data_IF_141336091739
#
_entry.id   IF_141336091739
#
_cell.length_a   1.000
_cell.length_b   1.000
_cell.length_c   1.000
_cell.angle_alpha   90.00
_cell.angle_beta   90.00
_cell.angle_gamma   90.00
#
_symmetry.space_group_name_H-M   'P 1'
#
loop_
_entity.id
_entity.type
_entity.pdbx_description
1 polymer ?
#
# COMPACT_ATOMS: atom_id res chain seq x y z
N UNK A 1 33.29 -14.85 9.66
CA UNK A 1 32.38 -14.66 9.71
C UNK A 1 31.95 -13.49 9.43
N UNK A 2 31.27 -13.38 8.06
CA UNK A 2 30.91 -12.62 7.47
C UNK A 2 29.27 -12.13 7.74
N UNK A 3 29.07 -11.01 8.52
CA UNK A 3 27.96 -10.51 8.45
C UNK A 3 26.80 -9.83 7.01
N UNK A 4 26.25 -10.96 6.65
CA UNK A 4 25.36 -10.18 5.71
C UNK A 4 24.61 -9.26 6.01
N UNK A 5 24.86 -7.69 5.86
CA UNK A 5 24.22 -6.54 6.14
C UNK A 5 22.96 -6.80 4.61
N UNK A 6 21.56 -7.20 5.56
CA UNK A 6 20.22 -7.22 4.53
C UNK A 6 19.88 -5.59 4.89
N UNK A 7 20.65 -5.05 3.76
CA UNK A 7 19.93 -3.43 3.13
C UNK A 7 18.57 -3.63 3.26
N UNK A 8 17.79 -2.69 4.28
CA UNK A 8 16.17 -2.66 4.07
C UNK A 8 15.87 -2.32 2.15
N UNK A 9 14.74 -2.91 1.91
CA UNK A 9 14.58 -2.79 0.58
C UNK A 9 13.67 -1.35 0.48
N UNK A 10 14.55 -0.12 -0.12
CA UNK A 10 13.85 0.96 -0.39
C UNK A 10 13.06 0.40 -1.56
N UNK A 11 11.89 1.37 -1.30
CA UNK A 11 10.83 1.39 -2.89
C UNK A 11 11.81 2.34 -3.71
N UNK A 12 12.47 1.77 -4.30
CA UNK A 12 13.45 2.50 -5.23
C UNK A 12 12.77 2.79 -6.57
N UNK A 13 12.36 4.24 -6.62
CA UNK A 13 12.07 4.55 -8.32
C UNK A 13 13.22 4.01 -8.65
N UNK A 14 13.33 3.82 -9.75
CA UNK A 14 14.40 3.21 -10.57
C UNK A 14 14.33 4.57 -11.46
N UNK A 15 15.10 5.21 -12.06
CA UNK A 15 15.14 6.00 -12.92
C UNK A 15 15.54 4.91 -14.38
N UNK A 16 15.45 4.57 -15.07
CA UNK A 16 15.34 3.22 -15.75
C UNK A 16 15.49 4.36 -16.97
N UNK A 17 16.96 4.09 -17.30
CA UNK A 17 17.73 4.67 -18.92
C UNK A 17 17.73 3.39 -19.39
N UNK A 18 16.76 3.06 -20.28
CA UNK A 18 16.77 2.39 -21.24
C UNK A 18 16.49 2.35 -22.30
N UNK A 19 17.43 2.52 -23.36
CA UNK A 19 17.29 2.89 -25.17
C UNK A 19 16.82 0.79 -26.30
N UNK A 20 15.89 1.12 -25.49
CA UNK A 20 14.72 -0.35 -26.29
C UNK A 20 13.77 0.01 -26.24
N UNK A 21 13.34 -0.77 -27.88
CA UNK A 21 11.58 -0.29 -28.08
C UNK A 21 10.95 -0.45 -26.65
N UNK A 22 9.67 -0.22 -26.73
CA UNK A 22 8.66 -0.53 -25.32
C UNK A 22 8.12 -1.43 -25.99
N UNK A 23 8.33 -2.42 -24.49
CA UNK A 23 7.68 -3.23 -24.60
C UNK A 23 6.74 -3.50 -23.89
N UNK A 24 5.62 -3.27 -25.07
CA UNK A 24 4.32 -3.31 -24.82
C UNK A 24 3.93 -4.74 -23.96
N UNK A 25 3.85 -4.67 -22.46
CA UNK A 25 3.57 -5.41 -21.71
C UNK A 25 1.85 -5.68 -21.26
N UNK A 26 1.58 -6.14 -22.61
CA UNK A 26 -0.16 -6.42 -22.94
C UNK A 26 -0.42 -7.39 -22.17
N UNK A 27 -0.58 -7.25 -20.47
CA UNK A 27 -1.34 -8.57 -19.74
C UNK A 27 -2.64 -8.58 -20.00
N UNK A 28 -2.70 -10.19 -19.99
CA UNK A 28 -4.71 -10.18 -20.47
C UNK A 28 -4.87 -10.85 -18.78
N UNK A 29 -6.26 -10.42 -18.20
CA UNK A 29 -6.76 -10.45 -16.89
C UNK A 29 -8.09 -11.08 -16.64
N UNK A 30 -8.16 -12.21 -16.07
CA UNK A 30 -9.18 -12.57 -15.52
C UNK A 30 -10.08 -11.61 -14.39
N UNK A 31 -11.31 -11.22 -14.38
CA UNK A 31 -12.13 -11.09 -13.46
C UNK A 31 -12.86 -11.35 -12.72
N UNK A 32 -12.16 -11.58 -11.20
CA UNK A 32 -12.94 -11.64 -10.02
C UNK A 32 -13.80 -10.89 -9.57
N UNK A 33 -14.77 -11.69 -8.28
CA UNK A 33 -15.42 -10.75 -7.51
C UNK A 33 -14.90 -11.16 -6.02
N UNK A 34 -14.36 -10.20 -5.05
CA UNK A 34 -13.78 -10.35 -3.58
C UNK A 34 -14.33 -9.35 -2.96
N UNK A 35 -15.53 -10.19 -2.22
CA UNK A 35 -16.82 -9.12 -1.33
C UNK A 35 -16.48 -7.58 -1.50
N UNK A 36 -17.13 -8.21 -2.78
CA UNK A 36 -17.59 -6.43 -3.74
C UNK A 36 -16.45 -5.59 -4.29
N UNK A 37 -14.68 -6.15 -4.50
CA UNK A 37 -13.77 -5.43 -5.23
C UNK A 37 -13.60 -6.05 -6.36
N UNK A 38 -13.78 -5.72 -7.44
CA UNK A 38 -13.16 -6.34 -8.67
C UNK A 38 -11.74 -6.03 -8.47
N UNK A 39 -11.03 -7.76 -8.91
CA UNK A 39 -9.82 -8.23 -8.72
C UNK A 39 -9.46 -8.27 -10.57
N UNK A 40 -8.31 -7.88 -11.00
CA UNK A 40 -8.13 -8.38 -11.96
C UNK A 40 -6.83 -8.91 -11.96
N UNK A 41 -7.21 -10.84 -12.34
CA UNK A 41 -6.31 -11.66 -11.81
C UNK A 41 -5.28 -11.97 -13.08
N UNK A 42 -3.77 -11.16 -13.41
CA UNK A 42 -3.44 -12.09 -14.79
C UNK A 42 -3.29 -13.52 -14.96
N UNK A 43 -3.33 -13.29 -16.02
CA UNK A 43 -3.73 -15.06 -16.28
C UNK A 43 -2.54 -16.22 -16.77
N UNK A 44 -1.33 -15.56 -16.21
CA UNK A 44 -0.49 -16.42 -15.98
C UNK A 44 -0.65 -17.01 -14.20
N UNK A 45 -1.20 -15.89 -13.31
CA UNK A 45 -1.48 -16.17 -12.14
C UNK A 45 -2.65 -17.35 -12.00
N UNK A 46 -3.73 -16.83 -13.02
CA UNK A 46 -4.93 -16.98 -12.99
C UNK A 46 -5.42 -18.65 -13.43
N UNK A 47 -3.80 -19.09 -14.20
CA UNK A 47 -3.96 -20.48 -14.47
C UNK A 47 -2.97 -21.25 -13.60
N UNK A 48 -2.55 -20.75 -12.78
CA UNK A 48 -1.81 -21.53 -11.82
C UNK A 48 -2.62 -21.49 -10.21
N UNK A 49 -3.52 -22.76 -10.45
CA UNK A 49 -4.41 -22.37 -9.92
C UNK A 49 -4.24 -22.87 -7.98
N UNK A 50 -3.03 -23.55 -8.19
CA UNK A 50 -2.40 -23.32 -6.62
C UNK A 50 -2.00 -22.38 -6.10
N UNK A 51 -1.28 -21.01 -6.89
CA UNK A 51 -0.46 -20.01 -6.29
C UNK A 51 -1.86 -19.10 -6.31
N UNK A 52 -2.95 -19.09 -7.09
CA UNK A 52 -4.07 -17.78 -7.02
C UNK A 52 -4.95 -18.18 -6.22
N UNK A 53 -4.98 -19.97 -5.92
CA UNK A 53 -6.13 -20.12 -4.72
C UNK A 53 -5.78 -19.66 -3.20
N UNK A 54 -3.78 -20.01 -3.39
CA UNK A 54 -3.45 -18.94 -1.90
C UNK A 54 -3.37 -17.67 -1.58
N UNK A 55 -3.30 -16.32 -2.79
CA UNK A 55 -3.17 -15.59 -3.14
C UNK A 55 -4.52 -14.39 -3.33
N UNK A 56 -5.39 -15.15 -3.72
CA UNK A 56 -6.93 -15.44 -3.32
C UNK A 56 -7.50 -15.50 -1.96
N UNK A 57 -6.97 -16.36 -1.45
CA UNK A 57 -7.57 -16.83 -0.01
C UNK A 57 -7.22 -15.94 0.83
N UNK A 58 -5.53 -15.38 0.79
CA UNK A 58 -5.60 -14.13 2.06
C UNK A 58 -5.39 -13.00 1.32
N UNK A 59 -5.95 -12.29 0.16
CA UNK A 59 -6.78 -11.09 -0.47
C UNK A 59 -8.37 -11.02 0.24
N UNK A 60 -8.72 -12.07 0.23
CA UNK A 60 -10.43 -12.27 0.54
C UNK A 60 -10.17 -11.85 1.99
N UNK A 61 -9.27 -12.71 3.16
CA UNK A 61 -8.69 -12.48 4.36
C UNK A 61 -8.38 -10.93 4.41
N UNK A 62 -7.80 -10.22 3.85
CA UNK A 62 -7.33 -9.05 4.09
C UNK A 62 -8.61 -8.11 3.71
N UNK A 63 -9.45 -8.36 2.65
CA UNK A 63 -10.47 -7.29 2.66
C UNK A 63 -11.31 -7.23 3.84
N UNK A 64 -11.87 -8.95 4.33
CA UNK A 64 -12.80 -8.88 5.41
C UNK A 64 -12.18 -8.27 6.57
N UNK A 65 -11.17 -8.01 6.16
CA UNK A 65 -10.80 -7.27 7.69
C UNK A 65 -10.86 -5.92 7.50
N UNK A 66 -10.82 -5.14 6.66
CA UNK A 66 -11.34 -4.14 6.10
C UNK A 66 -12.46 -3.53 6.20
N UNK A 67 -13.22 -4.66 5.52
CA UNK A 67 -15.11 -4.68 6.13
C UNK A 67 -15.35 -4.72 7.21
N UNK A 68 -14.75 -5.42 8.30
CA UNK A 68 -15.06 -5.52 9.55
C UNK A 68 -14.46 -3.99 10.17
N UNK A 69 -13.19 -3.65 9.78
CA UNK A 69 -12.61 -2.57 10.89
C UNK A 69 -12.76 -1.35 10.64
N UNK A 70 -13.37 -0.53 9.02
CA UNK A 70 -13.55 0.78 8.63
C UNK A 70 -15.22 0.65 8.57
N UNK A 71 -15.82 2.19 7.82
CA UNK A 71 -17.02 2.41 8.70
C UNK A 71 -17.70 1.99 7.05
N UNK A 72 -18.81 1.42 7.06
CA UNK A 72 -19.29 1.07 5.95
C UNK A 72 -19.49 1.97 4.76
N UNK A 73 -19.89 3.37 4.67
CA UNK A 73 -19.66 4.38 3.80
C UNK A 73 -18.11 4.27 3.00
N UNK A 74 -16.70 4.03 4.18
CA UNK A 74 -15.82 3.87 3.80
C UNK A 74 -15.41 3.21 2.87
N UNK A 75 -15.55 1.93 3.18
CA UNK A 75 -15.84 0.29 2.39
C UNK A 75 -16.25 0.16 1.08
N UNK A 76 -17.40 0.87 0.84
CA UNK A 76 -18.20 1.22 -0.16
C UNK A 76 -17.41 2.02 -1.20
N UNK A 77 -17.11 2.96 -0.60
CA UNK A 77 -15.89 4.04 -1.87
C UNK A 77 -14.42 3.04 -1.64
N UNK A 78 -14.38 2.21 -0.96
CA UNK A 78 -13.22 1.72 -1.31
C UNK A 78 -13.13 0.34 -2.46
N UNK A 79 -14.21 -0.43 -2.57
CA UNK A 79 -14.68 -1.08 -3.00
C UNK A 79 -14.89 -0.64 -4.69
N UNK A 80 -14.93 0.40 -4.86
CA UNK A 80 -14.42 0.94 -6.46
C UNK A 80 -13.14 1.34 -6.64
N UNK A 81 -12.15 1.21 -6.02
CA UNK A 81 -10.87 0.74 -6.52
C UNK A 81 -10.74 -0.55 -6.84
N UNK A 82 -10.16 -0.94 -8.19
CA UNK A 82 -10.04 -2.24 -8.80
C UNK A 82 -8.60 -2.20 -8.27
N UNK A 83 -8.59 -3.89 -7.83
CA UNK A 83 -7.12 -4.29 -7.83
C UNK A 83 -6.78 -5.40 -8.50
N UNK A 84 -5.81 -5.26 -8.82
CA UNK A 84 -4.80 -6.10 -10.30
C UNK A 84 -3.55 -6.92 -9.49
N UNK A 85 -3.63 -8.03 -9.47
CA UNK A 85 -2.91 -9.26 -8.95
C UNK A 85 -1.61 -9.71 -10.38
N UNK A 86 -0.74 -9.47 -10.10
CA UNK A 86 0.33 -10.36 -10.99
C UNK A 86 1.14 -11.65 -10.78
N UNK A 87 1.32 -12.47 -11.14
CA UNK A 87 2.39 -13.41 -10.88
C UNK A 87 3.87 -12.77 -10.40
N UNK A 88 4.37 -12.55 -11.48
CA UNK A 88 5.68 -11.67 -11.17
C UNK A 88 6.20 -10.41 -12.72
N UNK A 89 5.16 -9.13 -11.78
CA UNK A 89 5.71 -7.75 -12.66
C UNK A 89 7.31 -7.61 -12.20
N UNK A 90 8.11 -7.34 -13.55
CA UNK A 90 8.89 -6.70 -13.08
C UNK A 90 9.17 -5.23 -12.83
N UNK A 91 10.06 -4.67 -11.89
CA UNK A 91 10.07 -3.47 -11.01
C UNK A 91 8.79 -3.32 -10.10
N UNK A 92 7.72 -4.63 -9.66
CA UNK A 92 6.86 -4.03 -8.87
C UNK A 92 7.16 -5.41 -7.60
N UNK A 93 7.74 -5.56 -6.73
CA UNK A 93 8.00 -6.93 -6.00
C UNK A 93 6.73 -6.66 -4.90
N UNK A 94 6.07 -5.40 -4.66
CA UNK A 94 5.17 -5.73 -3.52
C UNK A 94 3.95 -4.98 -4.23
N UNK A 95 3.04 -3.95 -3.05
CA UNK A 95 1.70 -2.94 -3.42
C UNK A 95 2.33 -1.61 -4.01
N UNK A 96 1.43 -1.73 -4.85
CA UNK A 96 1.24 0.35 -4.82
C UNK A 96 0.30 0.38 -5.57
N UNK A 97 0.06 1.76 -5.23
CA UNK A 97 -1.20 2.64 -6.13
C UNK A 97 -0.63 3.60 -6.70
N UNK A 98 -1.78 3.73 -7.83
CA UNK A 98 -1.38 4.40 -9.27
C UNK A 98 -2.45 5.76 -9.35
N UNK A 99 -2.00 6.47 -8.66
CA UNK A 99 -2.52 7.51 -9.09
C UNK A 99 -2.56 8.61 -10.18
N UNK A 100 -2.15 8.34 -11.21
CA UNK A 100 -1.76 8.96 -12.82
C UNK A 100 -2.29 8.29 -13.81
N UNK A 101 -2.60 8.15 -14.31
CA UNK A 101 -3.09 7.63 -15.55
C UNK A 101 -1.74 8.05 -16.47
N UNK A 102 -1.75 9.10 -16.90
CA UNK A 102 -0.37 9.86 -17.33
C UNK A 102 0.99 9.66 -16.98
N UNK A 103 1.08 9.42 -15.92
CA UNK A 103 2.55 9.13 -15.12
C UNK A 103 2.72 7.67 -15.93
N UNK A 104 1.53 6.81 -16.24
CA UNK A 104 1.94 5.43 -16.24
C UNK A 104 1.98 5.16 -17.90
N UNK A 105 1.21 6.46 -18.39
CA UNK A 105 1.63 6.38 -19.98
C UNK A 105 2.73 6.19 -20.32
N UNK A 106 3.51 7.48 -19.78
CA UNK A 106 4.93 8.12 -19.64
C UNK A 106 5.94 7.14 -19.58
N UNK A 107 5.45 6.13 -18.65
CA UNK A 107 6.44 4.84 -18.33
C UNK A 107 6.40 3.90 -18.71
N UNK A 108 5.61 3.40 -20.06
CA UNK A 108 5.22 2.34 -20.86
C UNK A 108 4.64 1.33 -20.22
N UNK A 109 3.98 2.10 -18.98
CA UNK A 109 3.10 0.91 -18.15
C UNK A 109 1.14 1.35 -18.48
N UNK A 110 0.67 0.05 -17.79
CA UNK A 110 -1.10 0.09 -18.39
C UNK A 110 -1.47 1.07 -17.86
N UNK A 111 -2.37 2.07 -18.72
CA UNK A 111 -2.93 3.15 -18.05
C UNK A 111 -4.08 2.76 -17.53
N UNK A 112 -4.55 1.73 -17.68
CA UNK A 112 -6.14 0.67 -17.08
C UNK A 112 -5.75 0.53 -15.10
N UNK A 113 -4.25 0.95 -14.89
CA UNK A 113 -3.92 0.94 -13.63
C UNK A 113 -4.52 1.98 -12.51
N UNK A 114 -4.52 2.77 -13.62
CA UNK A 114 -4.98 4.21 -13.15
C UNK A 114 -5.82 4.30 -11.77
N UNK A 115 -5.56 4.47 -10.48
CA UNK A 115 -6.85 5.08 -9.44
C UNK A 115 -6.86 3.51 -9.20
N UNK A 116 -6.05 2.30 -9.23
CA UNK A 116 -5.76 1.23 -8.66
C UNK A 116 -5.40 0.96 -7.72
N UNK A 117 -5.24 -0.46 -7.21
CA UNK A 117 -4.27 -0.89 -6.79
C UNK A 117 -3.23 -2.05 -6.93
N UNK A 118 -2.51 -2.44 -7.90
CA UNK A 118 -1.58 -3.24 -7.99
C UNK A 118 -0.90 -3.91 -7.24
N UNK A 119 -1.20 -5.42 -6.92
CA UNK A 119 -0.09 -6.47 -6.30
C UNK A 119 0.94 -6.97 -7.30
N UNK A 120 1.92 -6.44 -7.09
CA UNK A 120 3.07 -6.76 -8.91
C UNK A 120 3.44 -8.19 -8.92
N UNK A 121 3.82 -8.92 -7.44
CA UNK A 121 3.97 -10.46 -7.06
C UNK A 121 3.38 -11.38 -6.33
N UNK A 122 3.10 -12.23 -6.82
CA UNK A 122 2.00 -12.77 -6.15
C UNK A 122 2.81 -14.09 -4.97
N UNK A 123 4.03 -14.29 -5.30
CA UNK A 123 4.95 -14.92 -3.91
C UNK A 123 5.14 -13.75 -2.83
N UNK A 124 5.64 -12.97 -3.52
CA UNK A 124 5.78 -12.05 -2.03
C UNK A 124 4.96 -11.52 -1.33
N UNK A 125 3.50 -11.51 -2.09
CA UNK A 125 2.05 -10.81 -1.25
C UNK A 125 1.97 -12.06 -0.38
N UNK A 126 2.32 -13.13 -0.48
CA UNK A 126 2.14 -14.15 1.08
C UNK A 126 3.69 -13.97 1.64
N UNK A 127 4.56 -13.95 1.46
CA UNK A 127 5.71 -14.08 1.86
C UNK A 127 5.82 -13.10 3.25
N UNK A 128 5.47 -11.43 2.44
CA UNK A 128 5.75 -10.23 3.02
C UNK A 128 4.61 -10.09 4.15
N UNK A 129 3.31 -11.37 4.28
CA UNK A 129 2.31 -11.40 5.22
C UNK A 129 3.06 -11.08 6.46
N UNK A 130 3.70 -11.87 6.78
CA UNK A 130 4.42 -11.46 7.86
C UNK A 130 5.14 -10.66 8.31
N UNK A 131 5.69 -9.86 7.46
CA UNK A 131 6.36 -8.96 7.97
C UNK A 131 5.84 -7.31 7.63
N UNK A 132 4.68 -7.49 6.47
CA UNK A 132 3.48 -6.39 5.84
C UNK A 132 2.30 -7.01 6.47
N UNK A 133 1.93 -6.94 7.13
CA UNK A 133 0.74 -7.92 7.29
C UNK A 133 -0.26 -6.69 6.95
N UNK A 134 -0.38 -5.27 7.22
CA UNK A 134 -1.62 -3.94 6.56
C UNK A 134 -1.12 -3.91 4.91
N UNK A 135 -0.28 -4.49 4.44
CA UNK A 135 -0.07 -3.92 3.05
C UNK A 135 -1.30 -3.40 1.82
N UNK A 136 -2.25 -4.35 1.92
CA UNK A 136 -3.66 -3.96 1.32
C UNK A 136 -4.17 -2.75 1.96
N UNK A 137 -4.55 -2.49 3.52
CA UNK A 137 -4.97 -1.21 4.06
C UNK A 137 -3.76 -0.30 3.68
N UNK A 138 -2.52 -0.64 3.20
CA UNK A 138 -1.76 0.46 2.96
C UNK A 138 -1.96 1.19 1.60
N UNK A 139 -1.95 0.50 0.48
CA UNK A 139 -2.65 0.53 -0.74
C UNK A 139 -3.66 1.18 -0.92
N UNK A 140 -4.36 0.91 -0.33
CA UNK A 140 -5.93 1.68 0.10
C UNK A 140 -6.11 2.77 0.60
N UNK A 141 -5.35 3.31 1.86
CA UNK A 141 -4.97 4.22 2.47
C UNK A 141 -4.51 5.46 1.21
N UNK A 142 -3.44 5.16 0.31
CA UNK A 142 -3.18 5.96 -0.60
C UNK A 142 -4.41 6.31 -1.61
N UNK A 143 -5.26 4.93 -1.85
CA UNK A 143 -6.61 5.66 -2.52
C UNK A 143 -7.66 6.52 -2.17
N UNK A 144 -7.69 6.24 -0.73
CA UNK A 144 -8.21 6.92 -0.19
C UNK A 144 -8.04 8.58 0.01
N UNK A 145 -6.47 8.73 0.29
CA UNK A 145 -5.87 10.03 0.64
C UNK A 145 -6.23 10.37 -0.72
N UNK A 146 -6.05 10.11 -1.95
CA UNK A 146 -5.40 10.84 -3.50
C UNK A 146 -7.39 11.34 -3.87
N UNK A 147 -8.11 9.97 -3.90
CA UNK A 147 -9.50 10.00 -4.43
C UNK A 147 -10.45 10.69 -3.40
N UNK A 148 -10.23 11.01 -1.81
CA UNK A 148 -11.54 11.46 -1.00
C UNK A 148 -10.81 12.92 -0.33
N UNK A 149 -9.69 13.04 -0.40
CA UNK A 149 -8.98 14.00 0.78
C UNK A 149 -8.26 14.94 -0.35
N UNK A 150 -7.62 14.22 -1.25
CA UNK A 150 -6.75 14.98 -2.31
C UNK A 150 -5.52 15.10 -1.52
N UNK A 151 -4.23 14.46 -2.58
CA UNK A 151 -2.69 14.51 -2.02
C UNK A 151 -2.13 16.22 -1.28
N UNK A 152 -2.98 16.96 -2.43
CA UNK A 152 -2.63 18.09 -1.45
C UNK A 152 -3.64 18.72 -0.36
N UNK A 153 -4.04 17.39 0.61
CA UNK A 153 -5.00 18.04 1.57
C UNK A 153 -3.69 18.58 2.79
N UNK A 154 -4.38 19.75 2.66
CA UNK A 154 -3.53 20.50 3.94
C UNK A 154 -3.08 20.20 5.38
N UNK A 155 -3.74 19.14 6.41
CA UNK A 155 -4.08 19.16 7.42
C UNK A 155 -2.93 17.81 7.46
N UNK A 156 -2.98 17.08 6.18
CA UNK A 156 -1.94 15.51 6.41
C UNK A 156 -0.52 16.00 6.13
N UNK A 157 -0.18 17.64 4.95
CA UNK A 157 0.28 18.20 4.85
C UNK A 157 1.72 18.91 5.87
N UNK A 158 0.60 19.13 6.73
CA UNK A 158 1.20 20.04 8.30
C UNK A 158 1.70 19.29 9.20
N UNK A 159 0.95 18.54 9.04
CA UNK A 159 0.92 17.43 10.20
C UNK A 159 2.21 16.51 9.33
N UNK A 160 2.40 16.14 8.53
CA UNK A 160 3.62 15.41 8.10
C UNK A 160 4.97 16.44 8.49
N UNK A 161 5.10 17.67 8.18
CA UNK A 161 6.35 18.82 8.27
C UNK A 161 6.22 18.49 10.15
N UNK A 162 5.26 18.77 11.19
CA UNK A 162 5.35 18.35 12.32
C UNK A 162 5.51 17.07 13.02
N UNK A 163 5.39 16.09 12.31
CA UNK A 163 5.97 14.56 12.86
C UNK A 163 7.26 14.97 12.28
N UNK A 164 7.68 15.17 11.26
CA UNK A 164 9.12 15.20 10.66
C UNK A 164 10.11 16.01 11.71
N UNK A 165 9.55 16.44 11.96
CA UNK A 165 10.66 17.55 12.50
C UNK A 165 10.92 17.34 14.25
N UNK A 166 10.02 16.61 14.70
CA UNK A 166 10.30 15.57 15.84
C UNK A 166 10.83 15.02 16.13
N UNK A 167 11.98 14.74 14.84
CA UNK A 167 13.03 13.27 14.77
C UNK A 167 12.68 11.78 15.31
N UNK A 168 11.58 11.88 16.08
CA UNK A 168 11.11 10.55 16.89
C UNK A 168 10.85 9.59 16.06
N UNK A 169 10.74 9.35 14.50
CA UNK A 169 10.57 8.46 13.48
C UNK A 169 12.19 8.67 12.99
N UNK A 170 13.34 8.65 13.08
CA UNK A 170 14.33 8.60 12.70
C UNK A 170 15.14 7.00 12.94
N UNK A 171 14.71 6.64 14.17
CA UNK A 171 15.28 5.69 14.41
C UNK A 171 14.22 4.77 15.21
N UNK A 172 13.26 4.22 14.68
CA UNK A 172 12.16 3.23 15.21
C UNK A 172 12.03 1.92 14.90
N UNK A 173 11.68 0.91 16.17
CA UNK A 173 11.46 -0.93 15.81
C UNK A 173 11.18 -0.48 14.40
N UNK A 174 11.94 -1.56 14.07
CA UNK A 174 11.43 -2.59 12.96
C UNK A 174 10.50 -3.83 13.45
N UNK A 175 9.42 -4.24 12.75
CA UNK A 175 9.03 -5.70 12.83
C UNK A 175 10.04 -6.75 12.84
N UNK A 176 11.23 -6.62 11.67
CA UNK A 176 12.46 -7.80 11.50
C UNK A 176 13.23 -7.78 12.16
N UNK A 177 13.39 -6.42 13.42
CA UNK A 177 14.40 -6.15 14.42
C UNK A 177 14.98 -5.09 14.49
N UNK A 178 15.77 -4.56 15.28
CA UNK A 178 16.39 -3.45 15.20
C UNK A 178 15.77 -2.10 14.94
N UNK A 179 16.75 -1.16 14.68
CA UNK A 179 15.60 0.41 14.76
C UNK A 179 16.44 0.67 13.56
N UNK A 180 15.17 1.53 12.86
CA UNK A 180 15.30 2.10 10.76
C UNK A 180 14.51 3.20 11.10
N UNK A 181 14.83 4.13 10.22
CA UNK A 181 13.85 5.32 9.90
C UNK A 181 12.91 4.53 9.56
N UNK A 182 11.99 5.79 9.85
CA UNK A 182 10.51 4.72 9.44
C UNK A 182 9.92 5.09 7.88
N UNK A 183 9.06 4.61 7.47
CA UNK A 183 9.07 4.72 5.94
C UNK A 183 8.23 5.80 5.66
N UNK A 184 7.12 6.07 6.54
CA UNK A 184 6.44 7.19 6.56
C UNK A 184 7.29 8.62 6.45
N UNK A 185 8.50 8.87 6.87
CA UNK A 185 9.17 10.12 6.64
C UNK A 185 9.45 10.35 5.29
N UNK A 186 9.27 9.54 4.15
CA UNK A 186 9.35 9.93 3.01
C UNK A 186 9.00 10.87 2.31
N UNK A 187 7.62 11.07 2.39
CA UNK A 187 6.69 11.83 2.37
C UNK A 187 5.27 11.93 3.14
N UNK A 188 4.74 12.88 2.81
CA UNK A 188 2.92 12.79 3.54
C UNK A 188 2.29 11.89 3.51
N UNK A 189 1.99 11.12 1.33
CA UNK A 189 1.49 9.93 1.31
C UNK A 189 1.36 8.67 2.01
N UNK A 190 2.99 8.50 2.30
CA UNK A 190 3.62 7.41 3.00
C UNK A 190 3.26 7.78 4.21
N UNK A 191 3.64 8.59 5.01
CA UNK A 191 2.90 8.85 6.59
C UNK A 191 1.34 8.78 6.80
N UNK A 192 0.57 8.95 5.55
CA UNK A 192 -0.49 8.70 6.09
C UNK A 192 -0.93 7.51 6.04
N UNK A 193 -0.42 6.77 4.81
CA UNK A 193 -0.83 5.09 4.76
C UNK A 193 -0.36 4.22 5.50
N UNK A 194 1.52 4.60 6.54
CA UNK A 194 1.64 3.98 7.36
C UNK A 194 0.92 4.51 8.91
N UNK A 195 0.77 5.32 9.40
CA UNK A 195 -0.72 5.70 9.89
C UNK A 195 -1.55 5.35 10.42
N UNK A 196 -1.94 4.83 9.14
CA UNK A 196 -3.67 4.38 8.62
C UNK A 196 -3.64 2.94 8.93
N UNK A 197 -2.39 1.97 9.09
CA UNK A 197 -1.95 0.60 9.24
C UNK A 197 -2.25 -0.05 10.64
N UNK A 198 -1.28 1.53 11.25
CA UNK A 198 -1.32 1.64 12.82
C UNK A 198 -2.83 1.82 13.51
N UNK A 199 -3.47 2.70 12.63
CA UNK A 199 -5.03 2.95 13.02
C UNK A 199 -6.28 1.91 12.82
N UNK A 200 -5.75 0.74 12.00
CA UNK A 200 -6.67 -0.04 11.53
C UNK A 200 -6.22 -1.64 11.59
N UNK A 201 -4.71 -1.56 11.44
CA UNK A 201 -4.55 -2.69 11.26
C UNK A 201 -3.22 -2.77 12.48
N UNK A 202 -1.56 -3.10 11.72
CA UNK A 202 -0.45 -3.50 12.15
C UNK A 202 0.17 -2.59 11.09
N UNK A 203 1.03 -1.84 11.71
CA UNK A 203 2.50 -1.28 10.63
C UNK A 203 3.22 -2.09 11.31
N UNK A 204 4.15 -2.37 10.51
CA UNK A 204 5.50 -2.49 10.12
C UNK A 204 6.77 -1.93 10.71
N UNK A 205 6.54 -0.36 11.17
CA UNK A 205 7.28 0.37 12.16
C UNK A 205 6.85 1.29 13.00
N UNK A 206 7.45 1.03 14.23
CA UNK A 206 6.79 1.69 15.31
C UNK A 206 6.25 3.10 15.50
N UNK A 207 4.93 3.35 15.64
CA UNK A 207 4.04 2.85 16.37
C UNK A 207 3.14 1.75 15.41
N UNK A 208 3.29 0.38 15.89
CA UNK A 208 2.54 -0.70 15.53
C UNK A 208 0.90 -0.86 15.84
N UNK A 209 0.29 -0.30 16.69
CA UNK A 209 -0.59 -0.18 17.05
C UNK A 209 -1.69 1.27 16.93
N UNK A 210 -2.91 0.85 16.86
CA UNK A 210 -3.44 2.22 17.13
C UNK A 210 -3.55 2.91 18.54
N UNK A 211 -2.76 2.20 20.08
CA UNK A 211 -2.69 1.94 21.20
C UNK A 211 -1.41 3.12 20.96
N UNK A 212 -0.50 2.47 20.56
CA UNK A 212 0.60 2.95 20.72
C UNK A 212 0.91 4.31 19.72
N UNK A 213 -0.37 4.57 18.78
CA UNK A 213 0.16 5.95 17.85
C UNK A 213 -0.87 7.15 18.86
N UNK A 214 -1.98 6.45 19.38
CA UNK A 214 -2.81 7.62 20.16
C UNK A 214 -1.61 8.13 21.51
N UNK A 215 -0.92 7.42 21.61
CA UNK A 215 -0.05 7.63 23.06
C UNK A 215 1.13 8.44 22.62
N UNK A 216 2.24 8.04 21.48
CA UNK A 216 2.95 9.17 20.91
C UNK A 216 2.65 9.72 20.33
N UNK A 217 1.73 10.12 19.32
CA UNK A 217 1.53 11.12 17.94
C UNK A 217 -0.06 11.19 18.18
N UNK A 218 -0.47 11.68 19.31
CA UNK A 218 -2.31 12.18 19.53
C UNK A 218 -3.01 13.18 18.60
N UNK A 219 -1.85 13.92 17.71
CA UNK A 219 -2.54 14.28 16.71
C UNK A 219 -2.61 14.01 15.68
N UNK A 220 -1.58 13.23 15.14
CA UNK A 220 -1.67 12.18 14.01
C UNK A 220 -3.00 11.27 14.51
N UNK A 221 -3.59 10.43 15.88
CA UNK A 221 -4.56 10.09 15.87
C UNK A 221 -5.75 10.77 15.64
N UNK A 222 -5.75 11.58 15.79
CA UNK A 222 -6.93 13.12 15.69
C UNK A 222 -6.98 13.32 14.33
N UNK A 223 -6.13 13.20 13.79
CA UNK A 223 -6.41 13.46 11.76
C UNK A 223 -6.71 11.66 11.25
N UNK A 224 -6.04 11.23 12.04
CA UNK A 224 -6.93 9.70 11.43
C UNK A 224 -7.96 9.44 11.83
N UNK A 225 -8.80 10.01 12.43
CA UNK A 225 -10.05 10.02 13.19
C UNK A 225 -11.01 10.35 12.32
N UNK A 226 -10.06 11.92 11.74
CA UNK A 226 -11.35 12.65 11.03
C UNK A 226 -10.84 12.39 9.57
N UNK A 227 -10.03 12.02 8.70
CA UNK A 227 -9.46 11.81 7.97
C UNK A 227 -10.28 10.34 6.98
N UNK A 228 -10.56 9.40 8.28
CA UNK A 228 -11.12 8.27 7.97
C UNK A 228 -12.52 8.33 8.00
N UNK A 229 -13.12 9.74 7.99
CA UNK A 229 -14.56 9.80 7.69
C UNK A 229 -14.96 10.63 6.30
N UNK A 230 -16.33 10.08 6.15
CA UNK A 230 -16.61 10.59 4.93
C UNK A 230 -17.28 11.95 5.29
N UNK A 231 -16.17 13.51 4.41
CA UNK A 231 -16.65 14.72 4.10
C UNK A 231 -18.20 14.58 3.86
N UNK A 232 -18.92 15.61 5.24
CA UNK A 232 -20.53 15.79 4.82
C UNK A 232 -20.86 16.67 3.64
#
# INVERSE_FOLDING_TARGET
MRILTLLGIPMLFFTFEGNGPPVSLSFQYHLEHLRGWEVHVESGLYRNKEMWGKVGSLLDAKLAEIERRLPVPVVERLRKVHIWMHLNREGCPGGVYHPSRDWLVNHDLNPQWARGVEFGNAQNFLDWEWTQPSMVIHEMSHAWHHQVLGYDHAETKDLYRKVASQNKLESVIYCRGGKQRAYGLNNHQEMFAEFSEAWWGTNDFYPFVRGELLAEFPDVAILMGKAWKFPK
#
